data_IF_471674166094
#
_entry.id   IF_471674166094
#
_cell.length_a   1.000
_cell.length_b   1.000
_cell.length_c   1.000
_cell.angle_alpha   90.00
_cell.angle_beta   90.00
_cell.angle_gamma   90.00
#
_symmetry.space_group_name_H-M   'P 1'
#
loop_
_entity.id
_entity.type
_entity.pdbx_description
1 polymer ?
#
# COMPACT_ATOMS: atom_id res chain seq x y z
N UNK A 1 10.57 -18.40 -24.99
CA UNK A 1 9.47 -18.35 -23.80
C UNK A 1 9.15 -17.95 -24.08
N UNK A 2 7.99 -18.59 -23.66
CA UNK A 2 6.52 -17.60 -23.54
C UNK A 2 6.43 -17.48 -21.77
N UNK A 3 6.96 -16.77 -21.16
CA UNK A 3 6.90 -16.55 -19.82
C UNK A 3 6.11 -15.28 -19.27
N UNK A 4 4.95 -15.77 -19.21
CA UNK A 4 3.43 -14.66 -18.57
C UNK A 4 2.92 -13.72 -19.12
N UNK A 5 4.13 -13.10 -20.22
CA UNK A 5 3.74 -11.82 -20.81
C UNK A 5 3.91 -10.42 -20.42
N UNK A 6 4.60 -10.65 -19.20
CA UNK A 6 5.26 -9.39 -18.36
C UNK A 6 6.63 -9.80 -18.21
N UNK A 7 7.57 -8.61 -18.64
CA UNK A 7 9.08 -9.28 -18.04
C UNK A 7 9.30 -8.44 -16.23
N UNK A 8 10.48 -9.05 -15.49
CA UNK A 8 10.90 -8.46 -14.30
C UNK A 8 11.17 -7.22 -14.33
N UNK A 9 11.59 -6.42 -14.97
CA UNK A 9 11.31 -4.60 -15.47
C UNK A 9 10.09 -4.34 -15.32
N UNK A 10 9.22 -5.04 -15.99
CA UNK A 10 7.58 -3.86 -15.99
C UNK A 10 7.02 -4.44 -14.70
N UNK A 11 7.30 -5.92 -14.06
CA UNK A 11 6.64 -6.13 -12.25
C UNK A 11 7.81 -5.10 -10.90
N UNK A 12 9.18 -4.73 -11.68
CA UNK A 12 9.55 -3.94 -10.83
C UNK A 12 9.14 -2.42 -10.45
N UNK A 13 9.04 -2.10 -11.67
CA UNK A 13 8.39 -0.59 -12.23
C UNK A 13 6.79 -0.50 -11.06
N UNK A 14 6.00 -1.38 -11.60
CA UNK A 14 4.63 -1.31 -11.06
C UNK A 14 4.86 -1.72 -9.88
N UNK A 15 5.76 -2.60 -9.05
CA UNK A 15 5.60 -2.78 -7.38
C UNK A 15 6.30 -1.09 -6.96
N UNK A 16 7.52 -0.54 -7.43
CA UNK A 16 7.28 1.13 -7.52
C UNK A 16 6.48 1.70 -7.27
N UNK A 17 4.97 1.68 -8.13
CA UNK A 17 4.13 2.57 -8.12
C UNK A 17 3.22 2.64 -6.90
N UNK A 18 3.25 0.96 -6.82
CA UNK A 18 2.42 0.37 -5.60
C UNK A 18 3.14 0.88 -4.27
N UNK A 19 4.85 0.82 -3.95
CA UNK A 19 5.47 1.33 -2.68
C UNK A 19 4.84 2.95 -2.51
N UNK A 20 4.98 3.52 -3.56
CA UNK A 20 5.29 5.52 -3.38
C UNK A 20 3.99 5.34 -3.60
N UNK A 21 2.94 4.96 -4.17
CA UNK A 21 1.27 5.33 -3.60
C UNK A 21 1.05 5.02 -2.00
N UNK A 22 1.50 3.27 -1.75
CA UNK A 22 0.90 3.00 -0.41
C UNK A 22 1.38 3.54 0.81
N UNK A 23 3.00 4.57 0.48
CA UNK A 23 3.38 5.45 1.27
C UNK A 23 2.72 6.70 1.55
N UNK A 24 2.23 7.21 0.35
CA UNK A 24 1.22 8.46 0.34
C UNK A 24 -0.32 7.81 1.13
N UNK A 25 -0.13 7.38 0.98
CA UNK A 25 -1.86 6.51 1.89
C UNK A 25 -1.30 6.85 3.11
N UNK A 26 -0.80 5.56 3.86
CA UNK A 26 -0.60 6.03 4.82
C UNK A 26 0.05 7.08 5.19
N UNK A 27 0.80 8.00 4.66
CA UNK A 27 1.18 9.56 5.30
C UNK A 27 0.07 10.52 5.51
N UNK A 28 -1.17 10.16 4.48
CA UNK A 28 -2.60 11.02 4.62
C UNK A 28 -3.44 10.24 6.04
N UNK A 29 -3.19 8.98 6.74
CA UNK A 29 -3.60 9.06 8.05
C UNK A 29 -3.34 10.50 8.92
N UNK A 30 -2.47 10.56 8.85
CA UNK A 30 -2.24 11.88 9.86
C UNK A 30 -2.96 12.93 10.13
N UNK A 31 -3.71 13.29 8.48
CA UNK A 31 -4.17 14.40 7.82
C UNK A 31 -5.64 15.03 8.46
N UNK A 32 -6.04 13.03 8.85
CA UNK A 32 -7.50 12.65 8.86
C UNK A 32 -7.86 12.97 10.49
N UNK A 33 -6.99 13.60 11.23
CA UNK A 33 -7.40 14.04 12.75
C UNK A 33 -8.08 15.57 12.54
N UNK A 34 -9.57 14.72 12.82
CA UNK A 34 -10.68 16.04 12.77
C UNK A 34 -10.07 17.35 13.85
N UNK A 35 -9.95 18.40 13.30
CA UNK A 35 -9.77 19.98 14.29
C UNK A 35 -10.31 19.99 15.42
N UNK A 36 -11.74 19.24 15.70
CA UNK A 36 -12.56 19.54 16.45
C UNK A 36 -12.42 18.11 17.38
N UNK A 37 -11.72 18.49 18.84
CA UNK A 37 -11.76 17.03 19.54
C UNK A 37 -12.68 17.46 20.49
N UNK A 38 -13.09 16.28 21.40
CA UNK A 38 -13.98 16.33 22.61
C UNK A 38 -13.83 17.60 23.09
N UNK A 39 -15.37 18.05 23.53
CA UNK A 39 -14.73 19.40 24.00
C UNK A 39 -14.78 20.56 23.48
N UNK A 40 -14.92 20.65 22.05
CA UNK A 40 -14.37 21.85 21.17
C UNK A 40 -15.38 21.78 20.59
N UNK A 41 -16.73 21.28 20.39
CA UNK A 41 -18.06 21.24 19.91
C UNK A 41 -19.00 22.15 20.77
N UNK A 42 -19.87 23.15 20.49
CA UNK A 42 -20.45 23.38 21.33
C UNK A 42 -21.36 22.52 22.13
N UNK A 43 -22.06 22.71 23.28
CA UNK A 43 -23.34 21.72 24.04
C UNK A 43 -24.23 21.49 23.05
N UNK A 44 -24.45 21.86 22.15
CA UNK A 44 -25.53 20.89 21.11
C UNK A 44 -25.42 20.08 20.36
N UNK A 45 -23.68 20.14 19.92
CA UNK A 45 -23.34 18.83 19.25
C UNK A 45 -22.58 17.75 20.41
N UNK A 46 -22.65 17.40 21.22
CA UNK A 46 -21.88 16.99 22.58
C UNK A 46 -21.97 15.42 22.21
N UNK A 47 -23.84 15.24 22.14
CA UNK A 47 -24.51 14.07 21.47
C UNK A 47 -23.71 13.29 20.14
N UNK A 48 -23.48 14.20 18.84
CA UNK A 48 -22.85 13.71 17.66
C UNK A 48 -21.22 13.75 17.31
N UNK A 49 -20.39 14.24 18.50
CA UNK A 49 -18.90 14.48 18.78
C UNK A 49 -17.98 12.80 18.78
N UNK A 50 -18.95 12.76 19.78
CA UNK A 50 -18.39 10.90 19.59
C UNK A 50 -18.46 9.85 18.57
N UNK A 51 -19.31 9.81 18.33
CA UNK A 51 -19.71 9.83 16.57
C UNK A 51 -18.93 9.92 15.70
N UNK A 52 -18.99 11.30 15.47
CA UNK A 52 -17.72 11.86 14.31
C UNK A 52 -16.09 11.41 14.43
N UNK A 53 -16.09 11.44 15.85
CA UNK A 53 -14.86 11.32 16.54
C UNK A 53 -14.30 9.32 16.07
N UNK A 54 -15.34 8.70 16.23
CA UNK A 54 -14.92 6.98 15.51
C UNK A 54 -15.23 7.18 14.39
N UNK A 55 -16.16 7.67 14.02
CA UNK A 55 -16.05 7.50 12.10
C UNK A 55 -14.51 7.78 11.97
N UNK A 56 -13.70 9.00 12.18
CA UNK A 56 -12.58 9.39 11.92
C UNK A 56 -11.15 8.42 11.88
N UNK A 57 -11.64 7.87 13.46
CA UNK A 57 -10.47 6.66 14.24
C UNK A 57 -10.71 5.34 13.22
N UNK A 58 -11.88 5.50 12.63
CA UNK A 58 -12.59 4.35 11.58
C UNK A 58 -11.68 4.52 10.00
N UNK A 59 -11.69 5.80 9.74
CA UNK A 59 -11.46 6.17 8.62
C UNK A 59 -9.48 6.08 8.26
N UNK A 60 -9.02 6.16 9.43
CA UNK A 60 -7.55 6.50 9.88
C UNK A 60 -7.48 5.07 9.73
N UNK A 61 -8.20 3.97 10.20
CA UNK A 61 -7.42 2.55 10.22
C UNK A 61 -7.82 1.58 9.20
N UNK A 62 -8.80 2.05 8.72
CA UNK A 62 -8.95 1.96 6.73
C UNK A 62 -7.98 1.99 5.94
N UNK A 63 -7.30 3.38 6.11
CA UNK A 63 -6.31 4.14 5.35
C UNK A 63 -4.60 3.51 5.71
N UNK A 64 -4.78 3.50 6.86
CA UNK A 64 -3.31 2.73 7.35
C UNK A 64 -3.53 1.35 6.91
N UNK A 65 -4.35 0.87 7.15
CA UNK A 65 -5.07 -0.71 6.61
C UNK A 65 -4.36 -1.10 4.83
N UNK A 66 -4.90 -0.38 4.18
CA UNK A 66 -5.02 0.36 2.70
C UNK A 66 -3.76 0.24 2.38
N UNK A 67 -3.04 1.20 2.74
CA UNK A 67 -1.74 1.83 2.57
C UNK A 67 -0.23 1.17 3.03
N UNK A 68 -0.83 0.24 3.95
CA UNK A 68 -0.03 -1.46 4.32
C UNK A 68 -0.36 -2.39 2.91
N UNK A 69 -1.34 -2.58 2.91
CA UNK A 69 -1.37 -3.82 1.62
C UNK A 69 -0.83 -3.36 0.13
N UNK A 70 -1.42 -1.89 0.10
CA UNK A 70 -0.51 -1.88 -1.27
C UNK A 70 0.86 -1.78 -1.70
N UNK A 71 1.92 -1.25 -0.44
CA UNK A 71 3.55 -1.75 0.21
C UNK A 71 3.50 -2.97 0.25
N UNK A 72 2.29 -4.03 0.77
CA UNK A 72 2.54 -5.79 0.87
C UNK A 72 2.76 -6.68 -1.03
N UNK A 73 1.67 -5.80 -1.76
CA UNK A 73 1.36 -5.72 -3.22
C UNK A 73 2.75 -5.68 -3.91
N UNK A 74 3.63 -4.49 -3.41
CA UNK A 74 4.98 -4.13 -4.27
C UNK A 74 5.81 -5.28 -3.82
N UNK A 75 5.86 -5.46 -2.48
CA UNK A 75 7.34 -6.80 -2.54
C UNK A 75 6.61 -8.28 -2.77
N UNK A 76 5.51 -8.34 -3.57
CA UNK A 76 5.20 -9.73 -4.03
C UNK A 76 5.23 -9.36 -4.99
N UNK A 77 5.41 -8.20 -5.89
CA UNK A 77 5.50 -8.10 -7.19
C UNK A 77 6.91 -8.15 -7.39
N UNK A 78 7.90 -7.23 -6.24
CA UNK A 78 9.89 -7.81 -6.29
C UNK A 78 10.19 -9.30 -6.21
N UNK A 79 9.49 -10.12 -5.38
CA UNK A 79 9.64 -11.34 -5.10
C UNK A 79 9.34 -12.09 -6.37
N UNK A 80 8.08 -11.96 -7.32
CA UNK A 80 8.09 -12.34 -8.36
C UNK A 80 9.22 -12.01 -9.31
N UNK A 81 9.42 -11.06 -9.73
CA UNK A 81 11.09 -10.46 -10.72
C UNK A 81 11.77 -11.13 -10.13
N UNK A 82 11.94 -10.84 -9.07
CA UNK A 82 13.38 -12.01 -8.60
C UNK A 82 13.18 -13.32 -9.46
N UNK A 83 11.93 -13.94 -8.79
CA UNK A 83 12.22 -15.09 -9.38
C UNK A 83 12.21 -15.30 -10.75
N UNK A 84 11.56 -14.51 -11.24
CA UNK A 84 11.82 -14.58 -13.03
C UNK A 84 13.43 -14.35 -13.61
N UNK A 85 13.83 -13.25 -13.21
CA UNK A 85 15.40 -13.15 -13.46
C UNK A 85 16.51 -14.30 -12.97
N UNK A 86 16.05 -14.93 -12.05
CA UNK A 86 16.81 -16.41 -11.53
C UNK A 86 16.74 -17.65 -12.42
N UNK A 87 15.04 -17.45 -12.78
CA UNK A 87 14.80 -18.95 -13.87
C UNK A 87 15.11 -18.39 -14.94
N UNK A 88 15.27 -17.08 -15.67
CA UNK A 88 16.14 -17.17 -16.81
C UNK A 88 17.73 -17.39 -16.51
N UNK A 89 18.10 -16.60 -15.43
CA UNK A 89 19.81 -16.98 -15.77
C UNK A 89 20.03 -18.37 -15.33
N UNK A 90 19.43 -19.28 -14.40
CA UNK A 90 19.43 -21.05 -14.48
C UNK A 90 19.87 -21.59 -15.90
N UNK A 91 18.42 -20.81 -16.58
CA UNK A 91 17.89 -21.27 -17.97
C UNK A 91 18.92 -21.05 -18.83
N UNK A 92 19.58 -19.75 -19.03
CA UNK A 92 20.44 -18.99 -19.77
C UNK A 92 21.90 -20.04 -19.95
N UNK A 93 22.27 -20.75 -18.10
CA UNK A 93 23.28 -21.24 -17.86
C UNK A 93 23.64 -22.98 -18.62
N UNK A 94 22.58 -23.59 -18.40
CA UNK A 94 22.16 -24.86 -18.81
C UNK A 94 21.85 -24.95 -20.27
N UNK A 95 21.92 -23.89 -21.13
CA UNK A 95 22.24 -24.00 -22.52
C UNK A 95 23.11 -23.23 -23.51
N UNK A 96 24.60 -23.03 -22.22
CA UNK A 96 25.84 -23.03 -22.30
C UNK A 96 26.72 -23.62 -21.86
N UNK A 97 26.41 -25.01 -21.32
CA UNK A 97 27.33 -26.31 -20.88
C UNK A 97 27.01 -27.22 -21.77
#
# INVERSE_FOLDING_TARGET
MAGFGVSPGELTKVAGQYEDHGGDITALKSSLTPGVGAGQVGRKFRGTEAKYKSYFDRLQASVETYGKEATNIALRLKDVAKSYEQNEADTSQQFKG
#
